data_IF_917030484851
#
_entry.id   IF_917030484851
#
_cell.length_a   1.000
_cell.length_b   1.000
_cell.length_c   1.000
_cell.angle_alpha   90.00
_cell.angle_beta   90.00
_cell.angle_gamma   90.00
#
_symmetry.space_group_name_H-M   'P 1'
#
loop_
_entity.id
_entity.type
_entity.pdbx_description
1 polymer ?
#
# COMPACT_ATOMS: atom_id res chain seq x y z
N UNK A 1 11.09 -1.62 31.20
CA UNK A 1 10.72 -1.33 29.71
C UNK A 1 10.59 -2.77 29.46
N UNK A 2 10.21 -3.66 29.71
CA UNK A 2 9.73 -5.10 29.07
C UNK A 2 10.06 -4.63 27.37
N UNK A 3 11.00 -5.31 26.99
CA UNK A 3 11.23 -5.75 25.47
C UNK A 3 10.02 -6.81 25.68
N UNK A 4 8.81 -6.40 24.75
CA UNK A 4 8.03 -8.10 23.75
C UNK A 4 8.80 -8.62 22.89
N UNK A 5 9.07 -9.18 23.44
CA UNK A 5 9.57 -10.81 22.54
C UNK A 5 8.32 -11.32 22.48
N UNK A 6 8.33 -10.76 21.19
CA UNK A 6 7.30 -11.89 20.06
C UNK A 6 7.80 -13.45 20.31
N UNK A 7 6.91 -14.25 20.55
CA UNK A 7 7.15 -15.85 20.63
C UNK A 7 7.75 -16.28 19.42
N UNK A 8 8.34 -17.22 19.21
CA UNK A 8 9.20 -17.28 17.78
C UNK A 8 7.86 -18.67 17.30
N UNK A 9 6.86 -18.60 17.48
CA UNK A 9 5.49 -19.26 16.86
C UNK A 9 4.52 -19.08 17.68
N UNK A 10 3.22 -19.15 17.04
CA UNK A 10 2.17 -19.49 18.14
C UNK A 10 2.18 -20.73 18.68
N UNK A 11 1.46 -20.83 19.68
CA UNK A 11 1.38 -22.26 20.34
C UNK A 11 0.61 -22.95 19.87
N UNK A 12 1.09 -24.23 19.62
CA UNK A 12 -0.02 -25.06 19.20
C UNK A 12 -1.15 -25.32 20.11
N UNK A 13 -2.32 -25.17 19.44
CA UNK A 13 -4.20 -25.21 19.41
C UNK A 13 -3.89 -26.32 20.36
N UNK A 14 -3.51 -27.69 20.11
CA UNK A 14 -3.18 -28.90 20.77
C UNK A 14 -2.85 -29.69 21.38
N UNK A 15 -1.45 -29.20 21.54
CA UNK A 15 -0.39 -29.67 22.40
C UNK A 15 0.14 -28.20 23.54
N UNK A 16 0.26 -27.07 23.25
CA UNK A 16 0.30 -25.79 23.74
C UNK A 16 1.95 -25.68 23.82
N UNK A 17 2.62 -26.66 22.60
CA UNK A 17 3.91 -26.54 22.24
C UNK A 17 4.51 -25.26 21.46
N UNK A 18 5.53 -24.50 21.75
CA UNK A 18 5.93 -23.29 21.35
C UNK A 18 7.39 -23.60 20.87
N UNK A 19 7.84 -24.22 21.10
CA UNK A 19 9.14 -25.27 20.51
C UNK A 19 9.08 -25.73 19.30
N UNK A 20 7.98 -25.91 18.49
CA UNK A 20 8.08 -26.59 17.26
C UNK A 20 7.35 -25.32 16.13
N UNK A 21 7.87 -25.21 14.67
CA UNK A 21 7.10 -24.53 13.41
C UNK A 21 5.71 -25.14 13.81
N UNK A 22 4.95 -23.75 14.01
CA UNK A 22 3.41 -24.34 13.89
C UNK A 22 2.99 -23.51 12.57
N UNK A 23 1.57 -24.09 12.24
CA UNK A 23 0.63 -23.52 10.97
C UNK A 23 -0.56 -23.29 11.01
N UNK A 24 -1.20 -22.44 9.99
CA UNK A 24 -2.56 -21.86 10.06
C UNK A 24 -3.35 -22.51 8.92
N UNK A 25 -4.48 -22.93 8.66
CA UNK A 25 -5.52 -23.13 7.76
C UNK A 25 -5.91 -21.91 7.48
N UNK A 26 -6.29 -21.33 5.95
CA UNK A 26 -7.11 -20.35 5.67
C UNK A 26 -8.46 -20.96 5.02
N UNK A 27 -8.74 -22.04 5.46
CA UNK A 27 -10.02 -22.22 5.25
C UNK A 27 -10.67 -22.63 6.52
N UNK A 28 -10.32 -23.11 7.66
CA UNK A 28 -11.15 -23.56 8.92
C UNK A 28 -11.01 -22.58 9.70
N UNK A 29 -9.74 -21.35 10.44
CA UNK A 29 -9.99 -21.12 11.17
C UNK A 29 -8.24 -20.09 11.48
N UNK A 30 -8.28 -19.21 12.26
CA UNK A 30 -7.02 -18.94 12.98
C UNK A 30 -6.15 -19.51 14.19
N UNK A 31 -6.44 -20.90 14.04
CA UNK A 31 -5.47 -21.46 15.38
C UNK A 31 -4.38 -22.08 14.51
N UNK A 32 -3.35 -22.19 15.10
CA UNK A 32 -2.38 -22.61 14.66
C UNK A 32 -1.37 -24.50 15.35
N UNK A 33 -1.58 -24.76 14.31
CA UNK A 33 -1.19 -26.31 14.81
C UNK A 33 0.61 -26.77 14.59
N UNK A 34 1.24 -27.78 15.03
CA UNK A 34 2.23 -27.93 15.19
C UNK A 34 2.14 -29.64 13.84
N UNK A 35 3.23 -29.49 13.43
CA UNK A 35 2.95 -30.24 12.35
C UNK A 35 2.08 -31.95 12.68
N UNK A 36 2.83 -32.10 13.93
CA UNK A 36 1.91 -33.63 14.43
C UNK A 36 0.96 -33.52 14.73
N UNK A 37 0.21 -32.08 15.25
CA UNK A 37 -1.57 -32.51 15.82
C UNK A 37 -1.91 -31.57 14.38
N UNK A 38 -1.55 -31.40 12.90
CA UNK A 38 -2.09 -31.24 12.25
C UNK A 38 -3.72 -31.91 11.73
N UNK A 39 -2.67 -33.17 11.22
CA UNK A 39 -3.70 -34.17 10.84
C UNK A 39 -4.69 -35.06 12.02
N UNK A 40 -4.79 -34.57 13.32
CA UNK A 40 -5.33 -34.61 14.42
C UNK A 40 -6.95 -33.67 14.40
N UNK A 41 -6.49 -32.42 13.99
CA UNK A 41 -7.78 -31.78 14.14
C UNK A 41 -9.03 -32.20 13.60
N UNK A 42 -9.91 -31.50 13.59
CA UNK A 42 -11.15 -32.46 13.07
C UNK A 42 -11.76 -32.16 11.56
N UNK A 43 -10.74 -30.99 11.33
CA UNK A 43 -11.03 -30.48 9.42
C UNK A 43 -9.88 -31.13 8.78
N UNK A 44 -8.87 -31.11 9.73
CA UNK A 44 -7.53 -31.98 8.49
C UNK A 44 -7.24 -33.49 8.75
N UNK A 45 -8.09 -34.18 8.73
CA UNK A 45 -7.97 -35.46 9.16
C UNK A 45 -7.92 -36.06 7.57
N UNK A 46 -7.24 -37.26 7.35
CA UNK A 46 -6.81 -37.68 6.19
C UNK A 46 -8.03 -38.37 5.23
N UNK A 47 -7.95 -37.39 4.08
CA UNK A 47 -9.23 -37.50 3.35
C UNK A 47 -10.04 -35.88 3.27
N UNK A 48 -10.30 -35.26 4.37
CA UNK A 48 -10.81 -34.31 4.77
C UNK A 48 -10.28 -33.46 3.72
N UNK A 49 -11.16 -32.63 2.78
CA UNK A 49 -11.10 -31.62 1.73
C UNK A 49 -11.67 -30.39 1.96
N UNK A 50 -11.12 -28.77 1.65
CA UNK A 50 -11.42 -27.25 2.24
C UNK A 50 -12.30 -26.79 1.08
N UNK A 51 -12.28 -25.63 0.32
CA UNK A 51 -13.06 -25.26 -0.49
C UNK A 51 -12.29 -25.66 -1.88
N UNK A 52 -13.62 -26.15 -2.70
CA UNK A 52 -13.10 -26.89 -4.10
C UNK A 52 -12.99 -28.48 -3.83
N UNK A 53 -13.06 -29.33 -2.85
CA UNK A 53 -12.18 -30.31 -2.37
C UNK A 53 -10.90 -30.39 -2.66
N UNK A 54 -10.26 -29.52 -2.84
CA UNK A 54 -8.78 -29.22 -2.46
C UNK A 54 -8.56 -29.96 -1.15
N UNK A 55 -7.05 -30.28 -0.68
CA UNK A 55 -6.66 -30.39 0.85
C UNK A 55 -6.59 -29.77 1.35
N UNK A 56 -6.31 -29.56 2.76
CA UNK A 56 -6.33 -28.30 3.29
C UNK A 56 -4.51 -27.77 3.39
N UNK A 57 -4.01 -26.98 3.27
CA UNK A 57 -3.11 -26.06 2.99
C UNK A 57 -2.48 -25.59 4.21
N UNK A 58 -1.46 -25.85 4.45
CA UNK A 58 -0.17 -25.19 5.94
C UNK A 58 0.39 -23.84 5.52
N UNK A 59 -0.16 -22.93 5.97
CA UNK A 59 0.11 -21.71 5.88
C UNK A 59 0.85 -21.48 6.66
N UNK A 60 2.47 -20.09 7.01
CA UNK A 60 2.43 -19.81 7.89
C UNK A 60 1.65 -18.76 9.07
N UNK A 61 1.26 -19.03 9.97
CA UNK A 61 0.44 -17.76 10.61
C UNK A 61 0.70 -16.49 10.23
N UNK A 62 2.53 -15.99 9.99
CA UNK A 62 3.06 -14.80 10.32
C UNK A 62 2.53 -14.04 8.79
N UNK A 63 2.65 -14.84 7.90
CA UNK A 63 2.27 -14.25 6.50
C UNK A 63 0.68 -14.46 6.77
N UNK A 64 -0.35 -15.08 6.88
CA UNK A 64 -1.99 -15.28 7.05
C UNK A 64 -1.84 -14.14 7.68
N UNK A 65 -1.79 -13.50 8.91
CA UNK A 65 -1.42 -12.37 9.91
C UNK A 65 -1.67 -11.19 9.29
N UNK A 66 -0.58 -10.91 8.50
CA UNK A 66 -0.18 -10.02 7.64
C UNK A 66 -0.82 -9.72 6.64
N UNK A 67 -1.25 -10.51 5.59
CA UNK A 67 -2.51 -11.02 4.45
C UNK A 67 -3.63 -10.08 5.04
N UNK A 68 -4.18 -10.66 6.40
CA UNK A 68 -5.62 -10.18 6.92
C UNK A 68 -5.39 -8.39 7.38
N UNK A 69 -4.28 -8.22 7.76
CA UNK A 69 -4.34 -6.97 7.88
C UNK A 69 -3.93 -5.70 7.05
N UNK A 70 -3.64 -6.29 5.90
CA UNK A 70 -3.95 -5.70 4.23
C UNK A 70 -4.97 -5.95 3.62
N UNK A 71 -5.54 -6.83 4.06
CA UNK A 71 -6.94 -6.96 2.82
C UNK A 71 -8.36 -6.40 3.95
N UNK A 72 -7.91 -6.58 5.33
CA UNK A 72 -9.22 -6.53 6.54
C UNK A 72 -8.55 -5.54 7.67
N UNK A 73 -8.70 -4.43 7.06
CA UNK A 73 -7.20 -3.34 7.93
C UNK A 73 -8.36 -3.34 9.17
N UNK A 74 -8.07 -3.56 10.97
CA UNK A 74 -8.90 -3.14 11.47
C UNK A 74 -8.11 -1.57 11.99
N UNK A 75 -8.43 -0.62 11.61
CA UNK A 75 -8.03 0.88 11.93
C UNK A 75 -9.21 1.92 12.34
N UNK A 76 -9.06 2.68 13.22
CA UNK A 76 -10.09 3.65 13.19
C UNK A 76 -9.91 5.02 12.22
N UNK A 77 -10.73 5.58 12.14
CA UNK A 77 -10.48 6.91 11.13
C UNK A 77 -9.46 7.57 11.23
N UNK A 78 -9.48 8.16 12.75
CA UNK A 78 -8.40 8.77 13.12
C UNK A 78 -6.87 8.07 12.28
N UNK A 79 -6.99 7.36 12.41
CA UNK A 79 -5.66 6.15 12.30
C UNK A 79 -5.50 6.39 10.81
N UNK A 80 -6.46 5.98 10.11
CA UNK A 80 -6.52 6.17 8.39
C UNK A 80 -6.46 7.28 7.88
N UNK A 81 -6.77 8.43 8.57
CA UNK A 81 -6.83 9.87 8.55
C UNK A 81 -5.08 10.32 8.52
N UNK A 82 -4.17 9.32 9.82
CA UNK A 82 -2.78 9.78 10.14
C UNK A 82 -2.03 8.67 8.86
N UNK A 83 -2.56 7.87 8.24
CA UNK A 83 -1.68 7.00 7.38
C UNK A 83 -1.80 7.78 5.67
N UNK A 84 -2.67 8.42 5.83
CA UNK A 84 -3.09 9.17 4.23
C UNK A 84 -2.11 10.09 4.39
N UNK A 85 -1.98 10.82 5.82
CA UNK A 85 -0.83 12.32 5.73
C UNK A 85 0.34 11.76 5.70
N UNK A 86 0.83 10.73 5.97
CA UNK A 86 2.48 10.42 5.83
C UNK A 86 2.19 9.90 4.65
N UNK A 87 0.91 9.29 3.96
CA UNK A 87 1.37 8.51 2.70
C UNK A 87 1.69 9.37 1.40
N UNK A 88 1.62 11.10 2.09
CA UNK A 88 1.54 12.51 0.94
C UNK A 88 2.67 12.32 0.62
N UNK A 89 3.79 11.95 1.29
CA UNK A 89 5.64 11.82 0.76
C UNK A 89 5.42 11.10 -0.01
N UNK A 90 4.89 9.99 -0.36
CA UNK A 90 5.43 9.39 -1.60
C UNK A 90 4.62 9.56 -2.73
N UNK A 91 3.82 10.94 -2.95
CA UNK A 91 3.12 11.61 -4.26
C UNK A 91 4.32 11.83 -5.05
N UNK A 92 4.38 11.36 -6.32
CA UNK A 92 5.11 11.64 -7.62
C UNK A 92 4.48 12.82 -8.15
N UNK A 93 3.31 12.66 -8.92
CA UNK A 93 2.86 14.34 -9.49
C UNK A 93 1.47 13.85 -9.16
N UNK A 94 0.59 15.38 -9.61
CA UNK A 94 -0.96 15.19 -9.50
C UNK A 94 -1.51 16.26 -10.21
N UNK A 95 -2.72 16.38 -10.04
CA UNK A 95 -3.47 17.36 -10.70
C UNK A 95 -3.66 17.71 -9.94
N UNK A 96 -3.72 19.39 -9.92
CA UNK A 96 -4.41 20.44 -9.52
C UNK A 96 -5.02 21.71 -10.51
N UNK A 97 -5.59 22.74 -9.30
CA UNK A 97 -5.74 23.76 -9.80
C UNK A 97 -4.91 25.46 -9.21
N UNK A 98 -4.69 26.40 -10.54
CA UNK A 98 -4.16 27.51 -9.58
C UNK A 98 -4.99 28.32 -8.95
N UNK A 99 -4.74 29.58 -8.78
CA UNK A 99 -5.96 30.38 -8.15
C UNK A 99 -6.33 30.96 -9.22
N UNK A 100 -6.41 31.14 -10.14
CA UNK A 100 -7.34 31.54 -11.31
C UNK A 100 -7.69 30.19 -11.45
N UNK A 101 -8.06 29.12 -11.14
CA UNK A 101 -8.93 27.88 -11.18
C UNK A 101 -8.28 27.45 -12.68
N UNK A 102 -7.08 27.39 -13.39
CA UNK A 102 -6.80 26.90 -14.60
C UNK A 102 -5.86 25.84 -13.98
N UNK A 103 -6.11 24.79 -14.77
CA UNK A 103 -5.05 23.07 -14.66
C UNK A 103 -4.36 23.46 -14.81
N UNK A 104 -3.16 22.76 -13.59
CA UNK A 104 -2.01 22.76 -13.46
C UNK A 104 -1.33 21.04 -13.23
N UNK A 105 -0.63 20.57 -13.31
CA UNK A 105 0.06 18.86 -13.10
C UNK A 105 1.22 20.02 -12.28
N UNK A 106 1.16 19.25 -11.11
CA UNK A 106 2.37 19.33 -10.02
C UNK A 106 2.99 18.29 -10.53
N UNK A 107 4.55 18.53 -9.92
CA UNK A 107 5.67 17.49 -9.94
C UNK A 107 6.52 17.84 -7.87
N UNK A 108 5.64 16.72 -7.33
CA UNK A 108 6.71 16.78 -6.16
C UNK A 108 7.71 16.25 -6.02
N UNK A 109 8.67 16.03 -6.96
CA UNK A 109 9.96 15.40 -6.95
C UNK A 109 10.08 13.96 -6.24
N UNK A 110 9.29 13.22 -5.78
CA UNK A 110 9.59 11.71 -5.19
C UNK A 110 10.60 10.90 -6.05
N UNK A 111 10.22 11.32 -6.99
CA UNK A 111 11.16 10.14 -8.07
C UNK A 111 12.58 10.72 -7.78
N UNK A 112 13.21 11.81 -7.92
CA UNK A 112 14.06 12.40 -7.45
C UNK A 112 14.91 12.28 -6.39
N UNK A 113 13.83 11.96 -5.17
CA UNK A 113 14.20 12.03 -4.08
C UNK A 113 14.56 10.51 -3.49
N UNK A 114 14.10 9.64 -4.28
CA UNK A 114 14.28 8.27 -4.25
C UNK A 114 15.69 7.73 -4.79
N UNK A 115 15.64 8.08 -6.06
CA UNK A 115 17.04 8.13 -6.78
C UNK A 115 18.40 8.89 -5.72
N UNK A 116 17.92 9.98 -5.49
CA UNK A 116 19.25 10.39 -4.83
C UNK A 116 19.41 9.73 -3.13
N UNK A 117 18.31 9.33 -2.76
CA UNK A 117 18.48 8.45 -1.22
C UNK A 117 19.42 7.30 -1.38
N UNK A 118 19.23 6.99 -2.78
CA UNK A 118 19.50 5.87 -2.84
C UNK A 118 20.68 5.75 -3.77
N UNK A 119 21.66 6.37 -4.06
CA UNK A 119 22.99 6.94 -4.62
C UNK A 119 23.77 5.80 -3.82
N UNK A 120 24.80 5.72 -4.35
CA UNK A 120 26.27 5.55 -3.05
C UNK A 120 27.55 5.71 -4.29
N UNK A 121 28.15 6.22 -3.33
CA UNK A 121 29.30 6.48 -4.20
C UNK A 121 30.31 5.56 -5.16
N UNK A 122 29.81 4.31 -4.72
CA UNK A 122 29.97 3.28 -5.26
C UNK A 122 29.42 2.65 -6.84
N UNK A 123 27.99 3.07 -6.90
CA UNK A 123 27.05 3.16 -8.05
C UNK A 123 27.33 3.84 -9.41
N UNK A 124 27.74 2.93 -10.26
CA UNK A 124 27.55 4.11 -11.47
C UNK A 124 26.42 4.34 -12.34
N UNK A 125 25.92 4.84 -13.12
CA UNK A 125 24.84 4.61 -14.23
C UNK A 125 23.43 3.57 -13.30
N UNK A 126 22.66 4.38 -13.22
CA UNK A 126 21.40 3.16 -12.78
C UNK A 126 20.32 3.65 -13.80
N UNK A 127 19.33 2.78 -13.74
CA UNK A 127 18.26 2.67 -14.75
C UNK A 127 17.25 2.14 -14.02
N UNK A 128 16.03 3.10 -13.05
CA UNK A 128 14.85 2.36 -12.63
C UNK A 128 14.16 2.25 -14.17
N UNK A 129 13.23 1.47 -13.14
CA UNK A 129 11.99 0.16 -14.04
C UNK A 129 10.70 0.94 -13.05
N UNK A 130 10.20 1.31 -13.92
CA UNK A 130 8.57 1.20 -13.13
C UNK A 130 7.28 0.38 -13.83
N UNK A 131 6.38 -0.16 -12.91
CA UNK A 131 6.10 -0.65 -13.16
C UNK A 131 4.70 -0.27 -12.27
N UNK A 132 3.28 -0.21 -13.32
CA UNK A 132 2.62 1.02 -12.58
C UNK A 132 0.97 -0.27 -12.98
N UNK A 133 -0.02 0.25 -11.79
CA UNK A 133 -1.09 -0.29 -12.39
C UNK A 133 -2.48 0.02 -11.94
N UNK A 134 -3.05 0.03 -13.27
CA UNK A 134 -4.17 0.72 -13.72
C UNK A 134 -5.57 0.35 -13.52
N UNK A 135 -6.80 1.06 -13.31
CA UNK A 135 -7.61 0.40 -13.20
C UNK A 135 -8.69 1.04 -12.41
N UNK A 136 -9.96 0.56 -12.25
CA UNK A 136 -11.16 1.25 -11.35
C UNK A 136 -10.62 1.48 -10.04
N UNK A 137 -11.53 2.59 -8.93
CA UNK A 137 -11.65 2.52 -7.95
C UNK A 137 -12.13 1.43 -7.93
N UNK A 138 -11.30 0.89 -6.23
CA UNK A 138 -11.65 -0.12 -5.34
C UNK A 138 -11.15 -1.44 -5.80
N UNK A 139 -10.53 -1.80 -7.28
CA UNK A 139 -10.21 -2.86 -8.15
C UNK A 139 -8.87 -3.63 -6.84
N UNK A 140 -8.02 -2.90 -5.95
CA UNK A 140 -7.41 -3.73 -5.03
C UNK A 140 -6.17 -3.23 -5.77
N UNK A 141 -5.88 -2.27 -6.36
CA UNK A 141 -4.14 -1.54 -6.76
C UNK A 141 -3.35 -1.47 -6.06
N UNK A 142 -3.31 -0.36 -4.69
CA UNK A 142 -2.31 -0.34 -3.54
C UNK A 142 -2.70 -1.36 -2.98
N UNK A 143 -3.91 -2.49 -2.47
CA UNK A 143 -3.46 -3.58 -2.00
C UNK A 143 -2.52 -4.40 -2.49
N UNK A 144 -2.20 -4.28 -3.89
CA UNK A 144 -1.66 -5.59 -4.73
C UNK A 144 -0.12 -4.65 -4.54
N UNK A 145 0.16 -3.50 -4.62
CA UNK A 145 1.47 -3.15 -4.37
C UNK A 145 1.85 -3.05 -2.62
N UNK A 146 0.76 -2.86 -2.04
CA UNK A 146 1.42 -3.05 -0.58
C UNK A 146 1.72 -3.87 -0.07
N UNK A 147 1.28 -5.79 -0.74
CA UNK A 147 1.33 -6.57 -0.83
C UNK A 147 2.49 -7.19 -1.15
N UNK A 148 3.36 -6.53 -2.07
CA UNK A 148 3.97 -6.95 -2.81
C UNK A 148 5.72 -5.87 -2.04
N UNK A 149 5.30 -4.95 -1.38
CA UNK A 149 6.33 -4.23 -0.83
C UNK A 149 6.39 -5.20 0.76
N UNK A 150 5.14 -5.14 1.59
CA UNK A 150 5.61 -5.86 2.96
C UNK A 150 6.09 -7.41 2.82
N UNK A 151 6.11 -8.64 1.41
CA UNK A 151 6.08 -9.35 1.22
C UNK A 151 7.56 -9.14 2.15
N UNK A 152 8.52 -7.95 1.63
CA UNK A 152 9.78 -8.34 1.89
C UNK A 152 10.26 -8.15 2.94
N UNK A 153 9.18 -7.99 3.72
CA UNK A 153 9.89 -7.43 5.54
C UNK A 153 8.46 -8.78 6.65
N UNK A 154 8.41 -9.68 5.81
CA UNK A 154 6.77 -10.29 6.52
C UNK A 154 7.67 -11.21 7.93
N UNK A 155 9.44 -10.55 7.99
CA UNK A 155 9.44 -11.35 9.47
C UNK A 155 9.50 -9.82 10.32
N UNK A 156 9.65 -8.75 9.93
CA UNK A 156 9.56 -7.93 11.11
C UNK A 156 8.23 -7.39 11.73
N UNK A 157 8.69 -7.45 12.77
CA UNK A 157 7.16 -7.60 13.92
C UNK A 157 6.70 -6.39 14.15
N UNK A 158 7.60 -4.73 13.10
CA UNK A 158 7.22 -3.73 13.48
C UNK A 158 6.76 -3.56 11.86
N UNK A 159 6.28 -4.36 11.44
CA UNK A 159 6.01 -3.90 10.07
C UNK A 159 7.14 -3.52 8.83
N UNK A 160 6.74 -3.24 7.62
CA UNK A 160 7.51 -2.79 6.31
C UNK A 160 8.02 -1.45 6.87
N UNK A 161 9.54 -1.25 6.78
CA UNK A 161 10.38 0.11 6.98
C UNK A 161 10.01 0.76 5.96
N UNK A 162 9.58 0.21 4.39
CA UNK A 162 9.34 0.63 3.39
C UNK A 162 8.30 1.77 3.35
N UNK A 163 7.68 2.64 2.68
CA UNK A 163 6.74 3.50 2.18
C UNK A 163 6.02 2.61 1.59
N UNK A 164 4.81 2.17 1.60
CA UNK A 164 3.83 1.20 0.95
C UNK A 164 2.33 2.12 0.96
N UNK A 165 1.78 1.84 0.11
CA UNK A 165 -0.28 2.44 -0.09
C UNK A 165 -0.86 2.22 1.08
N UNK A 166 -1.73 2.90 1.62
CA UNK A 166 -2.56 3.31 2.26
C UNK A 166 -3.67 2.08 2.08
N UNK A 167 -4.46 1.52 2.39
CA UNK A 167 -5.51 0.60 1.63
C UNK A 167 -6.84 1.08 2.08
N UNK A 168 -7.75 1.03 1.57
CA UNK A 168 -8.93 1.70 1.66
C UNK A 168 -9.90 0.26 2.51
N UNK A 169 -11.04 0.84 3.04
CA UNK A 169 -11.85 -0.40 3.68
C UNK A 169 -12.50 -1.22 2.49
N UNK A 170 -13.35 -1.95 3.01
CA UNK A 170 -13.63 -2.85 1.78
C UNK A 170 -15.19 -2.19 1.07
N UNK A 171 -15.39 -1.31 1.62
CA UNK A 171 -16.54 -0.43 1.07
C UNK A 171 -17.03 0.91 1.22
N UNK A 172 -15.52 1.13 0.55
CA UNK A 172 -15.14 2.71 0.00
C UNK A 172 -15.22 2.86 -1.70
N UNK A 173 -16.07 3.89 -1.91
CA UNK A 173 -16.63 4.31 -3.23
C UNK A 173 -15.63 5.16 -3.89
N UNK A 174 -15.18 5.97 -3.04
CA UNK A 174 -14.11 6.94 -3.03
C UNK A 174 -12.76 6.81 -3.00
N UNK A 175 -11.88 7.35 -4.36
CA UNK A 175 -10.29 7.30 -4.25
C UNK A 175 -9.84 7.59 -3.00
N UNK A 176 -8.94 6.49 -2.82
CA UNK A 176 -8.36 6.40 -1.32
C UNK A 176 -7.27 7.11 -2.02
N UNK A 177 -6.31 6.89 -3.05
CA UNK A 177 -5.16 7.59 -3.17
C UNK A 177 -5.64 8.61 -4.52
N UNK A 178 -4.93 9.82 -4.47
CA UNK A 178 -5.60 10.81 -5.59
C UNK A 178 -4.13 11.23 -5.96
N UNK A 179 -3.91 11.04 -7.15
CA UNK A 179 -2.61 11.88 -8.00
C UNK A 179 -1.92 10.83 -8.27
N UNK A 180 -0.41 10.50 -8.43
CA UNK A 180 -0.05 9.54 -8.83
C UNK A 180 1.29 9.37 -7.54
N UNK A 181 1.33 8.28 -7.22
CA UNK A 181 2.50 7.76 -6.41
C UNK A 181 3.30 7.00 -6.52
N UNK A 182 4.05 7.05 -5.79
CA UNK A 182 5.51 6.14 -6.48
C UNK A 182 6.38 5.64 -5.38
N UNK A 183 6.49 4.53 -4.94
CA UNK A 183 7.21 3.35 -4.01
C UNK A 183 8.21 2.67 -4.82
N UNK A 184 9.01 2.53 -3.99
CA UNK A 184 10.31 1.53 -4.15
C UNK A 184 10.54 -0.05 -3.81
N UNK A 185 10.23 -0.47 -4.89
CA UNK A 185 10.52 -2.14 -4.38
C UNK A 185 11.88 -2.67 -3.74
N UNK A 186 11.40 -2.80 -2.04
CA UNK A 186 12.87 -3.55 -0.96
C UNK A 186 14.08 -4.25 -1.65
N UNK A 187 13.31 -5.04 -2.43
CA UNK A 187 14.18 -5.86 -3.32
C UNK A 187 15.27 -5.81 -4.44
N UNK A 188 15.09 -4.54 -5.06
CA UNK A 188 16.12 -3.82 -5.90
C UNK A 188 15.88 -2.68 -5.62
N UNK A 189 15.90 -1.97 -4.62
CA UNK A 189 16.14 -0.58 -4.35
C UNK A 189 17.26 0.27 -4.14
N UNK A 190 18.15 -1.19 -4.39
CA UNK A 190 19.82 -0.52 -4.17
C UNK A 190 20.80 -1.23 -5.54
N UNK A 191 19.81 -1.68 -6.13
CA UNK A 191 20.09 -2.55 -7.86
C UNK A 191 20.81 -1.58 -8.32
N UNK A 192 21.65 -1.73 -10.10
CA UNK A 192 21.72 -1.10 -10.87
C UNK A 192 20.10 -0.75 -11.31
N UNK A 193 19.20 -1.60 -11.19
CA UNK A 193 17.82 -1.03 -11.78
C UNK A 193 16.87 -1.50 -10.78
N UNK A 194 16.60 -0.55 -10.07
CA UNK A 194 15.75 -0.47 -9.01
C UNK A 194 14.38 -0.97 -9.76
N UNK A 195 13.63 -1.48 -9.47
CA UNK A 195 11.85 -1.21 -9.73
C UNK A 195 11.04 -0.41 -8.74
N UNK A 196 10.16 0.38 -9.65
CA UNK A 196 9.59 1.15 -8.59
C UNK A 196 8.17 0.81 -8.63
N UNK A 197 7.15 0.75 -7.72
CA UNK A 197 5.89 0.60 -8.18
C UNK A 197 5.51 2.14 -8.55
N UNK A 198 4.29 1.97 -9.06
CA UNK A 198 3.37 3.47 -9.66
C UNK A 198 2.05 3.04 -9.00
N UNK A 199 1.35 3.98 -7.82
CA UNK A 199 -0.14 3.93 -7.94
C UNK A 199 -0.57 4.89 -8.21
N UNK A 200 -1.47 4.76 -9.33
CA UNK A 200 -2.57 5.49 -10.12
C UNK A 200 -3.80 5.45 -9.03
N UNK A 201 -3.98 6.77 -8.79
CA UNK A 201 -5.92 7.31 -8.58
C UNK A 201 -6.41 6.34 -9.35
N UNK A 202 -7.52 5.95 -8.94
CA UNK A 202 -8.84 4.78 -9.47
C UNK A 202 -9.92 5.45 -10.71
N UNK A 203 -9.53 4.99 -11.31
CA UNK A 203 -10.93 5.69 -12.73
C UNK A 203 -12.34 5.22 -12.39
N UNK A 204 -13.13 5.97 -13.18
CA UNK A 204 -14.41 6.07 -12.67
C UNK A 204 -14.97 6.40 -11.63
N UNK A 205 -14.26 7.36 -10.70
CA UNK A 205 -14.45 7.76 -9.21
C UNK A 205 -14.87 9.00 -9.15
N UNK A 206 -15.21 9.76 -10.60
CA UNK A 206 -15.87 10.99 -10.81
C UNK A 206 -15.23 11.84 -10.31
N UNK A 207 -15.73 13.36 -10.07
CA UNK A 207 -15.19 14.68 -9.73
C UNK A 207 -15.08 14.88 -8.15
N UNK A 208 -15.13 13.44 -7.53
CA UNK A 208 -15.03 13.54 -5.89
C UNK A 208 -13.71 13.50 -5.93
N UNK A 209 -13.52 14.37 -5.36
CA UNK A 209 -11.83 14.63 -4.41
C UNK A 209 -11.40 13.11 -3.80
N UNK A 210 -10.53 12.67 -3.93
CA UNK A 210 -10.37 11.29 -3.46
C UNK A 210 -9.93 11.83 -1.71
N UNK A 211 -10.01 10.79 -0.72
CA UNK A 211 -9.98 11.04 0.97
C UNK A 211 -8.39 11.76 0.98
N UNK A 212 -7.52 11.27 0.38
CA UNK A 212 -5.95 12.44 0.74
C UNK A 212 -6.04 13.36 0.49
N UNK A 213 -7.00 14.13 -0.61
CA UNK A 213 -6.92 15.41 -1.08
C UNK A 213 -7.52 16.01 -0.14
N UNK A 214 -9.11 15.33 0.23
CA UNK A 214 -9.68 16.26 0.98
C UNK A 214 -9.70 16.78 2.27
N UNK A 215 -8.71 15.81 3.09
CA UNK A 215 -8.14 16.15 4.53
C UNK A 215 -7.08 17.47 4.09
N UNK A 216 -5.98 16.87 3.07
CA UNK A 216 -5.09 18.72 2.65
C UNK A 216 -6.32 19.75 2.66
N UNK A 217 -7.62 19.51 1.90
CA UNK A 217 -8.40 21.17 1.59
C UNK A 217 -9.28 21.48 3.23
N UNK A 218 -9.58 20.33 4.25
CA UNK A 218 -9.57 20.83 4.71
C UNK A 218 -8.42 21.50 6.43
N UNK A 219 -7.25 20.67 6.12
CA UNK A 219 -6.10 21.02 7.14
C UNK A 219 -5.53 22.39 6.78
N UNK A 220 -5.81 23.19 4.88
CA UNK A 220 -5.76 24.11 5.01
C UNK A 220 -6.12 25.48 5.58
N UNK A 221 -7.52 24.98 6.23
CA UNK A 221 -8.12 26.21 7.02
C UNK A 221 -7.21 25.83 8.46
N UNK A 222 -6.31 24.84 8.77
CA UNK A 222 -5.53 25.04 10.48
C UNK A 222 -4.27 25.69 9.64
N UNK A 223 -3.61 26.32 8.84
CA UNK A 223 -2.90 27.19 8.42
C UNK A 223 -1.02 26.45 8.41
N UNK A 224 -1.01 25.21 8.98
CA UNK A 224 0.81 24.90 9.50
C UNK A 224 1.32 23.28 8.34
N UNK A 225 0.19 22.89 8.10
CA UNK A 225 1.08 21.77 7.37
C UNK A 225 0.30 21.45 6.06
N UNK A 226 -0.42 21.81 5.36
CA UNK A 226 -0.89 21.24 3.57
C UNK A 226 0.40 22.32 3.24
N UNK A 227 1.08 23.14 3.13
CA UNK A 227 1.90 24.28 3.18
C UNK A 227 3.36 23.37 2.86
N UNK A 228 3.84 22.53 3.11
CA UNK A 228 4.75 21.58 3.23
C UNK A 228 4.86 20.89 1.53
N UNK A 229 3.94 20.20 1.62
CA UNK A 229 4.26 19.50 0.22
C UNK A 229 3.80 20.22 -1.16
N UNK A 230 3.14 21.45 -0.90
CA UNK A 230 3.17 22.56 -2.32
C UNK A 230 4.01 23.28 -2.48
N UNK A 231 4.65 23.54 -1.40
CA UNK A 231 6.44 24.15 -1.72
C UNK A 231 7.11 24.37 -2.00
N UNK A 232 7.50 22.70 -2.83
CA UNK A 232 8.63 22.12 -3.47
C UNK A 232 7.76 21.78 -4.20
N UNK A 233 6.35 21.66 -5.08
CA UNK A 233 5.87 21.05 -6.12
C UNK A 233 6.17 21.89 -7.17
N UNK A 234 6.71 21.60 -8.30
CA UNK A 234 6.96 22.35 -9.78
C UNK A 234 5.32 22.44 -10.27
N UNK A 235 4.86 23.10 -10.59
CA UNK A 235 3.77 23.36 -11.26
C UNK A 235 4.43 23.36 -12.96
N UNK A 236 3.60 22.98 -13.61
CA UNK A 236 3.21 22.64 -15.05
C UNK A 236 2.23 23.00 -15.72
N UNK A 237 2.07 23.68 -16.95
CA UNK A 237 0.94 23.89 -17.33
C UNK A 237 0.09 22.74 -18.50
N UNK A 238 -1.02 22.21 -17.51
CA UNK A 238 -1.54 21.56 -19.13
C UNK A 238 -1.87 21.93 -20.20
N UNK A 239 -1.33 21.81 -21.35
CA UNK A 239 -1.53 22.59 -22.84
C UNK A 239 -2.67 21.57 -23.50
N UNK A 240 -3.34 20.89 -23.12
CA UNK A 240 -4.09 20.15 -23.79
C UNK A 240 -5.40 20.57 -23.05
N UNK A 241 -5.78 20.96 -21.92
CA UNK A 241 -7.03 20.86 -20.99
C UNK A 241 -7.32 22.67 -21.49
N UNK A 242 -7.79 22.27 -22.79
CA UNK A 242 -8.26 23.81 -23.55
C UNK A 242 -9.72 24.24 -23.69
N UNK A 243 -10.65 22.98 -23.14
CA UNK A 243 -12.16 22.87 -23.26
C UNK A 243 -12.69 22.39 -21.67
N UNK A 244 -13.56 22.63 -21.51
CA UNK A 244 -13.94 22.92 -20.21
C UNK A 244 -14.34 20.69 -19.84
N UNK A 245 -14.51 20.29 -21.01
CA UNK A 245 -14.41 18.53 -20.76
C UNK A 245 -13.53 18.55 -20.12
N UNK A 246 -11.49 18.80 -21.09
CA UNK A 246 -10.89 18.50 -21.00
C UNK A 246 -9.91 18.94 -19.76
N UNK A 247 -11.01 20.19 -19.08
CA UNK A 247 -10.15 20.78 -17.80
C UNK A 247 -10.78 20.15 -16.41
N UNK A 248 -11.72 18.94 -16.26
CA UNK A 248 -12.33 18.13 -15.50
C UNK A 248 -11.03 17.05 -14.93
N UNK A 249 -11.25 17.00 -14.19
CA UNK A 249 -10.40 15.84 -12.77
C UNK A 249 -10.72 14.48 -13.58
N UNK A 250 -11.41 14.53 -13.98
CA UNK A 250 -11.97 12.83 -14.66
C UNK A 250 -11.67 12.40 -15.95
N UNK A 251 -11.05 13.50 -16.38
CA UNK A 251 -10.72 13.68 -18.04
C UNK A 251 -9.52 13.48 -17.78
N UNK A 252 -8.62 14.48 -16.93
CA UNK A 252 -6.97 14.55 -16.65
C UNK A 252 -6.81 13.57 -16.09
N UNK A 253 -7.45 12.41 -15.09
CA UNK A 253 -6.82 11.44 -14.26
C UNK A 253 -7.14 10.03 -15.76
N UNK A 254 -7.84 10.37 -16.62
CA UNK A 254 -8.01 9.35 -17.66
C UNK A 254 -6.93 9.16 -18.43
N UNK A 255 -6.48 10.63 -18.62
CA UNK A 255 -4.53 10.68 -19.51
C UNK A 255 -4.25 10.81 -18.80
N UNK A 256 -3.86 10.82 -17.26
CA UNK A 256 -2.41 10.17 -17.10
C UNK A 256 -1.73 9.23 -16.90
#
# INVERSE_FOLDING_TARGET
MDEFVFPRSLPCQTCATVAETTFTCIQCNNLAFCDACWSKWILHIPGAVGWNGKPHEKADPRVVDRLRQILEPTRTEQEHEAELLEDQDTTWFGYGRDASNHPQLYDYGRFAAIVAETQTEQMGERYPQLASFIGETGAGKSTLIKLLIDRQDLASPQGSKYYSPVTSSNQDRISTTGDVHLYADPSTLYATSPLLFVDCEGLSGGEAAPKQLRQTQDSQSSHSTANYSRRYATPRKIEWAQTPQTQRREFAVGQL
#
